data_IF_432114291068
#
_entry.id   IF_432114291068
#
_cell.length_a   1.000
_cell.length_b   1.000
_cell.length_c   1.000
_cell.angle_alpha   90.00
_cell.angle_beta   90.00
_cell.angle_gamma   90.00
#
_symmetry.space_group_name_H-M   'P 1'
#
loop_
_entity.id
_entity.type
_entity.pdbx_description
1 polymer ?
#
# COMPACT_ATOMS: atom_id res chain seq x y z
N UNK A 1 2.97 7.07 16.33
CA UNK A 1 3.39 8.28 17.12
C UNK A 1 3.71 8.69 18.18
N UNK A 2 4.97 9.31 18.67
CA UNK A 2 4.95 9.72 19.65
C UNK A 2 4.47 11.59 19.89
N UNK A 3 3.79 12.00 20.48
CA UNK A 3 3.66 13.22 20.53
C UNK A 3 4.73 14.05 21.22
N UNK A 4 5.19 15.13 19.83
CA UNK A 4 6.21 16.04 20.00
C UNK A 4 6.09 17.47 19.78
N UNK A 5 6.84 18.47 20.16
CA UNK A 5 6.36 19.91 20.08
C UNK A 5 7.74 20.84 19.41
N UNK A 6 8.83 20.09 18.67
CA UNK A 6 9.63 20.60 17.99
C UNK A 6 9.79 20.21 16.31
N UNK A 7 8.48 19.99 15.89
CA UNK A 7 8.44 20.25 14.54
C UNK A 7 8.88 21.32 13.74
N UNK A 8 9.50 20.65 12.42
CA UNK A 8 10.37 21.08 11.05
C UNK A 8 9.96 20.77 10.33
N UNK A 9 9.80 21.61 9.13
CA UNK A 9 9.70 21.46 8.01
C UNK A 9 10.19 19.54 7.41
N UNK A 10 10.88 19.28 7.97
CA UNK A 10 11.55 17.81 7.42
C UNK A 10 10.96 16.36 8.53
N UNK A 11 10.64 16.49 9.74
CA UNK A 11 10.05 16.02 10.55
C UNK A 11 8.57 15.66 10.27
N UNK A 12 7.60 17.08 9.15
CA UNK A 12 6.71 16.92 8.63
C UNK A 12 6.51 15.93 7.57
N UNK A 13 7.73 16.56 6.55
CA UNK A 13 7.83 15.30 5.30
C UNK A 13 8.17 14.00 6.06
N UNK A 14 9.23 13.82 6.71
CA UNK A 14 8.93 12.26 6.97
C UNK A 14 7.83 12.15 7.66
N UNK A 15 6.58 12.54 8.49
CA UNK A 15 5.68 11.97 9.22
C UNK A 15 5.10 11.97 7.56
N UNK A 16 4.77 12.63 6.46
CA UNK A 16 3.94 12.45 5.59
C UNK A 16 4.31 11.18 4.55
N UNK A 17 5.34 10.49 5.14
CA UNK A 17 6.04 9.43 4.07
C UNK A 17 5.83 8.32 4.90
N UNK A 18 5.45 8.14 6.24
CA UNK A 18 5.05 7.49 7.45
C UNK A 18 3.89 6.01 6.32
N UNK A 19 4.52 4.95 6.80
CA UNK A 19 3.78 3.83 6.12
C UNK A 19 3.41 2.36 7.37
N UNK A 20 3.57 2.88 8.40
CA UNK A 20 3.65 2.20 8.95
C UNK A 20 1.89 1.61 9.73
N UNK A 21 1.66 0.39 9.87
CA UNK A 21 0.30 0.07 10.28
C UNK A 21 0.02 -0.65 11.37
N UNK A 22 -0.28 -0.08 12.72
CA UNK A 22 -0.76 -0.89 14.01
C UNK A 22 -1.54 -1.94 14.26
N UNK A 23 -2.35 -2.17 13.41
CA UNK A 23 -3.15 -3.29 13.37
C UNK A 23 -2.45 -4.70 12.43
N UNK A 24 -1.90 -4.31 11.22
CA UNK A 24 -1.30 -5.42 10.67
C UNK A 24 -0.18 -6.49 11.21
N UNK A 25 0.66 -6.09 12.21
CA UNK A 25 1.46 -6.99 12.84
C UNK A 25 0.98 -7.73 14.49
N UNK A 26 -0.19 -6.93 14.64
CA UNK A 26 -1.10 -7.73 15.63
C UNK A 26 -1.90 -9.03 15.05
N UNK A 27 -2.43 -8.77 13.44
CA UNK A 27 -2.72 -9.82 13.02
C UNK A 27 -2.23 -10.91 12.19
N UNK A 28 -1.23 -10.59 12.12
CA UNK A 28 0.13 -11.40 11.93
C UNK A 28 0.30 -12.43 12.64
N UNK A 29 0.64 -11.64 13.98
CA UNK A 29 1.08 -12.38 15.33
C UNK A 29 0.05 -13.56 15.74
N UNK A 30 -1.37 -13.32 15.68
CA UNK A 30 -2.49 -13.79 15.93
C UNK A 30 -2.73 -15.22 14.95
N UNK A 31 -2.38 -14.77 13.70
CA UNK A 31 -2.44 -15.96 12.43
C UNK A 31 -1.30 -16.94 12.59
N UNK A 32 -0.11 -16.72 13.15
CA UNK A 32 1.22 -17.53 13.45
C UNK A 32 1.49 -17.81 14.73
N UNK A 33 0.56 -17.07 15.53
CA UNK A 33 0.45 -18.34 16.90
C UNK A 33 -0.27 -19.51 16.57
N UNK A 34 -0.98 -19.72 15.94
CA UNK A 34 -2.11 -21.17 15.61
C UNK A 34 -1.40 -21.96 14.59
N UNK A 35 -0.13 -21.40 13.78
CA UNK A 35 0.51 -22.34 13.04
C UNK A 35 1.49 -23.41 12.91
N UNK A 36 1.66 -24.55 12.87
CA UNK A 36 2.89 -25.18 12.23
C UNK A 36 3.93 -24.31 12.22
N UNK A 37 5.38 -24.60 12.89
CA UNK A 37 6.34 -23.55 12.70
C UNK A 37 7.27 -24.13 11.85
N UNK A 38 6.93 -25.25 11.47
CA UNK A 38 7.05 -26.27 10.44
C UNK A 38 6.76 -26.09 9.06
N UNK A 39 5.62 -25.12 8.28
CA UNK A 39 5.59 -25.14 6.98
C UNK A 39 6.13 -23.71 7.11
N UNK A 40 7.40 -22.89 7.44
CA UNK A 40 7.70 -21.89 7.01
C UNK A 40 9.17 -22.59 6.88
N UNK A 41 9.40 -24.04 6.61
CA UNK A 41 10.58 -24.63 6.17
C UNK A 41 10.90 -23.88 5.11
N UNK A 42 12.37 -24.04 4.72
CA UNK A 42 13.02 -23.15 3.84
C UNK A 42 12.60 -21.99 3.64
N UNK A 43 11.88 -21.16 4.33
CA UNK A 43 11.12 -19.86 4.15
C UNK A 43 11.54 -18.94 5.55
N UNK A 44 12.33 -19.34 6.22
CA UNK A 44 12.89 -18.63 7.69
C UNK A 44 13.27 -16.76 7.63
N UNK A 45 13.62 -16.59 6.28
CA UNK A 45 13.98 -15.36 6.68
C UNK A 45 12.49 -14.51 6.37
N UNK A 46 11.50 -15.02 5.72
CA UNK A 46 9.97 -14.72 5.76
C UNK A 46 9.31 -14.31 7.01
N UNK A 47 9.35 -16.02 7.87
CA UNK A 47 8.87 -15.57 9.26
C UNK A 47 9.45 -14.91 10.15
N UNK A 48 11.21 -14.77 9.93
CA UNK A 48 11.55 -13.97 11.06
C UNK A 48 11.07 -12.28 10.33
N UNK A 49 11.02 -11.90 9.52
CA UNK A 49 11.09 -11.17 8.88
C UNK A 49 9.47 -10.19 9.35
N UNK A 50 8.14 -11.19 9.32
CA UNK A 50 6.86 -11.43 9.88
C UNK A 50 7.12 -11.47 11.75
N UNK A 51 7.72 -12.24 12.54
CA UNK A 51 8.01 -12.04 13.67
C UNK A 51 8.64 -10.59 14.32
N UNK A 52 9.42 -9.91 13.91
CA UNK A 52 9.73 -8.91 13.92
C UNK A 52 9.48 -7.64 13.74
N UNK A 53 7.99 -7.69 12.97
CA UNK A 53 7.68 -7.07 11.94
C UNK A 53 6.52 -5.33 13.17
N UNK A 54 7.10 -4.55 12.45
CA UNK A 54 6.47 -3.32 13.74
C UNK A 54 5.56 -2.40 12.50
N UNK A 55 4.94 -3.19 11.28
CA UNK A 55 3.85 -2.77 10.80
C UNK A 55 4.49 -1.97 9.56
N UNK A 56 5.53 -1.11 9.19
CA UNK A 56 6.61 -0.49 8.26
C UNK A 56 6.15 -1.46 6.76
N UNK A 57 5.75 -0.56 5.98
CA UNK A 57 5.53 -1.40 4.50
C UNK A 57 6.87 -0.27 4.19
N UNK A 58 8.34 -0.08 4.14
CA UNK A 58 8.93 -0.05 3.57
C UNK A 58 9.59 -0.60 2.03
N UNK A 59 10.18 -0.23 1.06
CA UNK A 59 10.29 -0.92 0.05
C UNK A 59 11.15 -2.33 -0.03
N UNK A 60 11.88 -2.40 0.99
CA UNK A 60 12.78 -3.16 0.70
C UNK A 60 11.76 -4.74 2.04
N UNK A 61 11.19 -4.44 2.67
CA UNK A 61 10.21 -5.07 3.86
C UNK A 61 9.64 -5.99 3.11
N UNK A 62 9.83 -7.20 3.34
CA UNK A 62 9.37 -8.56 3.59
C UNK A 62 7.89 -9.10 4.03
N UNK A 63 8.01 -8.44 5.12
CA UNK A 63 6.45 -8.79 5.94
C UNK A 63 5.45 -8.57 5.48
N UNK A 64 5.43 -7.83 4.65
CA UNK A 64 3.94 -6.91 4.04
C UNK A 64 3.67 -7.53 2.47
N UNK A 65 4.63 -8.39 1.94
CA UNK A 65 4.57 -9.17 1.11
C UNK A 65 3.90 -10.14 1.16
N UNK A 66 4.25 -11.02 2.19
CA UNK A 66 3.33 -12.55 2.72
C UNK A 66 2.39 -11.96 3.38
N UNK A 67 2.40 -11.15 4.19
CA UNK A 67 1.27 -10.36 5.06
C UNK A 67 0.03 -10.49 4.14
N UNK A 68 -0.01 -9.78 3.35
CA UNK A 68 -1.37 -9.50 2.54
C UNK A 68 -1.92 -10.68 1.72
N UNK A 69 -0.78 -11.33 0.86
CA UNK A 69 -0.60 -12.66 0.29
C UNK A 69 -2.00 -13.59 0.99
N UNK A 70 -1.44 -13.70 2.23
CA UNK A 70 -2.11 -14.51 3.85
C UNK A 70 -2.94 -14.02 4.54
N UNK A 71 -3.35 -12.70 4.52
CA UNK A 71 -4.39 -12.17 4.67
C UNK A 71 -5.94 -12.59 3.58
N UNK A 72 -5.41 -12.35 2.46
CA UNK A 72 -6.18 -12.79 1.14
C UNK A 72 -7.12 -14.10 1.24
N UNK A 73 -6.08 -14.92 1.32
CA UNK A 73 -6.24 -16.36 1.28
C UNK A 73 -7.23 -16.86 2.63
N UNK A 74 -6.40 -16.51 3.88
CA UNK A 74 -7.16 -16.56 5.15
C UNK A 74 -9.10 -16.08 4.93
N UNK A 75 -8.60 -14.84 4.97
CA UNK A 75 -10.25 -14.34 4.63
C UNK A 75 -11.11 -15.04 3.99
N UNK A 76 -10.60 -15.32 2.43
CA UNK A 76 -11.30 -16.10 1.54
C UNK A 76 -11.71 -17.27 2.38
N UNK A 77 -10.81 -18.30 2.56
CA UNK A 77 -10.90 -20.02 3.55
C UNK A 77 -11.91 -19.45 4.41
N UNK A 78 -12.23 -17.91 5.41
CA UNK A 78 -13.34 -17.77 6.39
C UNK A 78 -14.50 -17.45 5.89
N UNK A 79 -14.35 -17.30 4.91
CA UNK A 79 -16.28 -16.22 4.19
C UNK A 79 -16.61 -16.09 2.95
N UNK A 80 -15.83 -16.84 2.15
CA UNK A 80 -16.36 -16.96 0.86
C UNK A 80 -17.31 -17.78 0.63
N UNK A 81 -17.25 -19.37 1.39
CA UNK A 81 -18.18 -20.29 1.51
C UNK A 81 -20.12 -20.02 1.78
N UNK A 82 -19.48 -18.93 2.97
CA UNK A 82 -21.22 -18.60 3.80
C UNK A 82 -21.63 -16.85 2.83
N UNK A 83 -20.36 -16.50 2.23
CA UNK A 83 -21.15 -15.07 1.41
C UNK A 83 -20.96 -15.02 0.00
N UNK A 84 -20.37 -16.10 -0.44
CA UNK A 84 -20.22 -16.20 -1.90
C UNK A 84 -19.39 -15.38 -2.65
N UNK A 85 -18.20 -15.88 -3.99
CA UNK A 85 -17.28 -15.44 -4.14
C UNK A 85 -17.57 -13.67 -4.44
N UNK A 86 -18.89 -13.37 -5.28
CA UNK A 86 -19.16 -11.50 -5.47
C UNK A 86 -19.17 -11.20 -4.21
N UNK A 87 -19.92 -11.38 -2.99
CA UNK A 87 -19.73 -10.79 -1.66
C UNK A 87 -19.23 -10.93 -1.17
N UNK A 88 -17.87 -11.52 -1.37
CA UNK A 88 -16.67 -11.61 -0.84
C UNK A 88 -15.55 -10.49 -1.13
N UNK A 89 -15.63 -10.48 -2.51
CA UNK A 89 -14.77 -8.95 -3.39
C UNK A 89 -15.48 -8.22 -3.28
N UNK A 90 -17.13 -8.02 -3.05
CA UNK A 90 -17.32 -6.48 -2.30
C UNK A 90 -16.67 -6.15 -0.83
N UNK A 91 -17.36 -7.11 0.37
CA UNK A 91 -16.70 -7.39 1.28
C UNK A 91 -15.36 -6.72 0.99
N UNK A 92 -14.15 -7.09 0.85
CA UNK A 92 -13.14 -6.96 1.12
C UNK A 92 -12.38 -5.26 0.25
N UNK A 93 -13.48 -4.88 -0.54
CA UNK A 93 -13.48 -3.75 -0.81
C UNK A 93 -14.44 -2.14 0.20
N UNK A 94 -14.66 -2.72 1.41
CA UNK A 94 -15.71 -1.58 1.94
C UNK A 94 -14.89 -1.77 3.09
N UNK A 95 -15.21 0.02 3.67
CA UNK A 95 -14.40 0.57 5.03
C UNK A 95 -14.94 -0.90 6.16
N UNK A 96 -15.99 -2.07 6.05
CA UNK A 96 -16.00 -2.79 7.27
C UNK A 96 -15.11 -3.76 6.98
N UNK A 97 -14.70 -3.99 6.07
CA UNK A 97 -13.15 -5.03 6.36
C UNK A 97 -11.89 -3.59 6.81
N UNK A 98 -11.60 -3.08 6.94
CA UNK A 98 -10.82 -2.10 7.60
C UNK A 98 -11.24 -2.39 8.93
N UNK A 99 -12.47 -2.14 9.61
CA UNK A 99 -12.38 -2.08 10.56
C UNK A 99 -12.57 -3.91 11.61
N UNK A 100 -13.18 -4.53 10.95
CA UNK A 100 -13.72 -5.90 11.16
C UNK A 100 -12.47 -6.70 11.54
N UNK A 101 -11.97 -7.00 10.69
CA UNK A 101 -10.82 -7.90 10.39
C UNK A 101 -9.97 -8.42 10.92
N UNK A 102 -8.89 -6.71 11.90
CA UNK A 102 -8.04 -6.98 13.07
C UNK A 102 -8.69 -8.02 14.25
N UNK A 103 -10.12 -7.47 14.58
CA UNK A 103 -11.19 -8.48 15.47
C UNK A 103 -10.99 -9.65 15.14
N UNK A 104 -11.86 -9.73 14.16
CA UNK A 104 -12.48 -11.16 13.32
C UNK A 104 -10.86 -12.39 13.61
N UNK A 105 -9.79 -11.59 13.36
CA UNK A 105 -8.87 -12.63 13.16
C UNK A 105 -7.94 -13.15 14.33
N UNK A 106 -8.37 -12.15 15.85
CA UNK A 106 -8.35 -12.29 16.47
C UNK A 106 -8.94 -13.14 17.61
N UNK A 107 -10.32 -13.57 16.88
CA UNK A 107 -11.75 -14.02 17.64
C UNK A 107 -11.23 -15.60 17.15
N UNK A 108 -10.94 -16.69 18.17
CA UNK A 108 -10.34 -17.86 18.18
C UNK A 108 -11.29 -18.45 18.03
N UNK A 109 -13.01 -18.44 18.23
CA UNK A 109 -13.94 -19.27 18.55
C UNK A 109 -15.59 -18.44 17.47
N UNK A 110 -14.60 -17.74 16.50
CA UNK A 110 -15.70 -17.39 15.02
C UNK A 110 -16.56 -18.39 14.34
N UNK A 111 -17.58 -18.02 14.39
CA UNK A 111 -18.33 -19.12 13.46
C UNK A 111 -18.38 -18.94 12.03
N UNK A 112 -17.36 -18.02 11.61
CA UNK A 112 -16.54 -17.34 10.52
C UNK A 112 -15.44 -18.99 9.67
N UNK A 113 -15.05 -19.25 11.22
CA UNK A 113 -13.76 -20.20 10.77
C UNK A 113 -14.45 -22.14 10.11
N UNK A 114 -15.84 -22.12 10.41
CA UNK A 114 -16.22 -23.03 9.59
C UNK A 114 -16.66 -23.09 8.31
N UNK A 115 -16.02 -24.08 7.18
CA UNK A 115 -16.85 -24.55 5.89
C UNK A 115 -18.12 -24.86 6.27
N UNK A 116 -19.12 -24.15 5.58
CA UNK A 116 -20.03 -25.25 5.96
C UNK A 116 -20.23 -26.03 4.61
N UNK A 117 -19.42 -26.15 3.42
CA UNK A 117 -19.27 -26.95 2.28
C UNK A 117 -18.66 -28.16 2.65
N UNK A 118 -18.09 -28.34 4.27
CA UNK A 118 -17.47 -29.48 4.36
C UNK A 118 -17.96 -30.60 5.11
N UNK A 119 -17.52 -31.42 5.08
CA UNK A 119 -18.21 -32.83 6.10
C UNK A 119 -18.53 -32.43 7.89
N UNK A 120 -16.69 -31.51 7.99
CA UNK A 120 -16.37 -31.32 9.35
C UNK A 120 -16.20 -29.82 9.46
N UNK A 121 -16.16 -29.46 10.88
CA UNK A 121 -16.15 -28.04 11.12
C UNK A 121 -14.57 -28.04 11.32
N UNK A 122 -13.94 -27.19 9.77
CA UNK A 122 -12.89 -26.70 9.73
C UNK A 122 -12.62 -25.41 11.46
N UNK A 123 -11.21 -25.73 12.31
CA UNK A 123 -11.09 -24.79 12.75
C UNK A 123 -10.10 -23.82 12.21
N UNK A 124 -9.77 -22.23 12.91
CA UNK A 124 -8.98 -21.23 12.55
C UNK A 124 -7.29 -21.94 12.18
N UNK A 125 -7.27 -22.88 12.80
CA UNK A 125 -5.73 -23.32 12.94
C UNK A 125 -5.55 -23.63 10.84
N UNK A 126 -6.27 -24.50 10.81
CA UNK A 126 -6.59 -24.99 9.52
C UNK A 126 -6.83 -24.75 8.49
N UNK A 127 -7.38 -22.98 8.54
CA UNK A 127 -7.95 -22.45 7.30
C UNK A 127 -6.70 -21.41 7.19
N UNK A 128 -5.60 -21.13 8.29
CA UNK A 128 -4.95 -19.94 8.32
C UNK A 128 -3.76 -20.85 8.22
N UNK A 129 -3.50 -22.29 8.16
CA UNK A 129 -2.35 -23.10 7.79
C UNK A 129 -2.22 -23.30 6.04
N UNK A 130 -3.93 -23.48 6.06
CA UNK A 130 -4.10 -24.15 4.04
C UNK A 130 -3.75 -22.68 3.67
N UNK A 131 -4.16 -21.77 4.31
CA UNK A 131 -3.81 -20.04 3.79
C UNK A 131 -2.27 -19.69 3.26
N UNK A 132 -1.70 -19.95 4.27
CA UNK A 132 -0.25 -19.96 4.41
C UNK A 132 0.66 -20.61 3.65
N UNK A 133 -0.22 -22.42 3.28
CA UNK A 133 0.79 -23.17 2.39
C UNK A 133 0.56 -22.61 0.95
N UNK A 134 -0.69 -22.03 0.58
CA UNK A 134 -0.91 -21.46 -0.53
C UNK A 134 -0.10 -20.12 -0.76
N UNK A 135 -0.09 -19.23 -0.13
CA UNK A 135 0.30 -17.86 0.13
C UNK A 135 1.83 -18.47 -0.05
N UNK A 136 2.57 -19.11 0.43
CA UNK A 136 3.59 -19.61 0.24
C UNK A 136 4.17 -20.07 -1.25
N UNK A 137 3.53 -20.87 -1.44
CA UNK A 137 3.45 -21.09 -3.15
C UNK A 137 3.55 -20.27 -3.96
N UNK A 138 2.30 -19.86 -3.90
CA UNK A 138 1.92 -18.75 -5.32
C UNK A 138 3.36 -17.49 -5.06
N UNK A 139 3.97 -17.35 -4.03
CA UNK A 139 4.54 -15.81 -3.89
C UNK A 139 5.97 -16.49 -3.98
N UNK A 140 6.10 -17.80 -4.09
CA UNK A 140 7.89 -18.74 -4.89
C UNK A 140 7.28 -18.54 -6.09
N UNK A 141 6.70 -18.76 -6.39
CA UNK A 141 6.18 -19.11 -8.26
C UNK A 141 6.08 -16.99 -8.65
N UNK A 142 5.91 -16.40 -7.65
CA UNK A 142 5.55 -15.29 -8.78
C UNK A 142 6.89 -14.41 -8.40
N UNK A 143 7.60 -14.50 -7.59
CA UNK A 143 8.98 -13.56 -6.84
C UNK A 143 10.37 -14.83 -7.48
N UNK A 144 10.00 -15.99 -7.17
CA UNK A 144 11.10 -16.99 -7.38
C UNK A 144 11.30 -17.35 -5.67
N UNK A 145 12.51 -18.26 -5.94
CA UNK A 145 13.15 -19.58 -4.64
C UNK A 145 13.49 -18.60 -3.59
N UNK A 146 14.13 -17.53 -3.95
CA UNK A 146 14.76 -16.69 -2.81
C UNK A 146 13.77 -16.11 -2.16
N UNK A 147 13.18 -16.61 -0.85
CA UNK A 147 12.47 -16.01 0.02
C UNK A 147 12.65 -14.11 1.25
N UNK A 148 14.00 -14.40 0.35
CA UNK A 148 14.92 -13.13 0.90
C UNK A 148 14.71 -12.12 -0.07
N UNK A 149 14.15 -12.43 -0.75
CA UNK A 149 14.09 -11.28 -2.06
C UNK A 149 12.51 -10.74 -1.99
N UNK A 150 12.22 -11.73 -1.42
CA UNK A 150 10.45 -10.61 -1.28
C UNK A 150 9.64 -9.31 -1.19
N UNK A 151 10.88 -8.69 -1.74
CA UNK A 151 11.00 -7.49 -1.32
C UNK A 151 9.12 -6.21 -1.17
N UNK A 152 8.83 -5.95 -0.86
CA UNK A 152 7.54 -4.77 -0.88
C UNK A 152 6.97 -4.36 -2.20
N UNK A 153 8.74 -3.76 -2.64
CA UNK A 153 8.41 -2.79 -4.10
C UNK A 153 8.23 -4.10 -5.01
N UNK A 154 8.45 -5.18 -5.05
CA UNK A 154 8.08 -5.92 -6.31
C UNK A 154 6.55 -6.25 -6.34
N UNK A 155 5.70 -5.65 -5.25
CA UNK A 155 4.26 -6.45 -5.25
C UNK A 155 3.61 -4.61 -5.31
N UNK A 156 4.17 -3.69 -4.83
CA UNK A 156 3.15 -2.51 -5.16
C UNK A 156 3.68 -1.55 -6.48
N UNK A 157 2.29 -1.01 -7.10
CA UNK A 157 2.30 -0.72 -8.24
C UNK A 157 2.29 0.84 -7.92
N UNK A 158 2.75 1.59 -8.79
CA UNK A 158 2.06 3.58 -8.64
C UNK A 158 1.89 3.56 -10.45
N UNK A 159 0.84 4.13 -10.37
CA UNK A 159 0.42 3.92 -11.65
C UNK A 159 -0.80 4.78 -11.71
N UNK A 160 -0.76 6.43 -12.33
CA UNK A 160 -2.14 6.84 -12.45
C UNK A 160 -2.93 6.77 -14.07
N UNK A 161 -3.83 6.15 -13.95
CA UNK A 161 -4.69 6.15 -14.99
C UNK A 161 -5.52 6.94 -15.55
N UNK A 162 -5.20 7.05 -17.04
CA UNK A 162 -6.32 8.25 -17.97
C UNK A 162 -7.39 7.17 -18.16
N UNK A 163 -8.43 7.94 -18.42
CA UNK A 163 -9.66 7.42 -19.16
C UNK A 163 -9.69 6.90 -20.55
N UNK A 164 -9.02 7.56 -21.40
CA UNK A 164 -7.93 6.79 -22.58
C UNK A 164 -7.73 5.98 -22.42
N UNK A 165 -6.62 5.84 -21.65
CA UNK A 165 -5.40 4.59 -21.09
C UNK A 165 -6.12 2.96 -20.43
N UNK A 166 -7.95 3.47 -20.71
CA UNK A 166 -8.42 2.08 -20.27
C UNK A 166 -8.60 0.93 -21.36
N UNK A 167 -8.40 1.55 -22.87
CA UNK A 167 -8.29 0.64 -23.37
C UNK A 167 -6.79 0.69 -24.28
N UNK A 168 -5.94 -0.79 -23.84
CA UNK A 168 -4.77 -1.25 -24.25
C UNK A 168 -4.77 -1.04 -25.92
N UNK A 169 -3.69 -0.59 -26.67
CA UNK A 169 -2.15 -0.25 -25.58
C UNK A 169 -2.22 1.68 -25.26
N UNK A 170 -3.30 2.00 -25.22
CA UNK A 170 -3.14 3.32 -25.20
C UNK A 170 -2.79 3.93 -23.46
N UNK A 171 -3.12 2.65 -22.52
CA UNK A 171 -2.56 3.10 -21.02
C UNK A 171 -1.25 3.51 -21.19
N UNK A 172 0.08 2.66 -22.43
CA UNK A 172 1.14 2.83 -22.56
C UNK A 172 1.58 4.76 -22.87
N UNK A 173 0.38 5.29 -23.51
CA UNK A 173 0.61 6.44 -24.12
C UNK A 173 0.48 7.62 -22.65
N UNK A 174 -0.65 7.83 -22.21
CA UNK A 174 -1.92 8.21 -21.18
C UNK A 174 -1.78 7.79 -19.71
N UNK A 175 -1.17 6.56 -19.73
CA UNK A 175 -1.19 6.23 -18.33
C UNK A 175 0.51 7.09 -17.36
N UNK A 176 0.56 7.54 -16.17
CA UNK A 176 1.70 7.84 -15.52
C UNK A 176 2.26 6.88 -14.81
N UNK A 177 3.08 6.43 -15.13
CA UNK A 177 3.79 5.53 -14.15
C UNK A 177 4.93 5.93 -13.30
N UNK A 178 4.87 5.63 -11.69
CA UNK A 178 6.05 6.29 -10.88
C UNK A 178 7.04 4.10 -10.18
N UNK A 179 8.15 5.26 -9.96
CA UNK A 179 8.77 3.92 -8.62
C UNK A 179 7.71 3.66 -8.10
N UNK A 180 8.49 2.55 -7.28
CA UNK A 180 7.20 1.94 -6.34
C UNK A 180 7.47 2.57 -4.86
N UNK A 181 6.14 2.67 -4.30
CA UNK A 181 6.08 3.59 -3.54
C UNK A 181 5.86 2.91 -1.55
N UNK A 182 6.25 3.52 -0.67
CA UNK A 182 5.52 2.27 0.76
C UNK A 182 4.14 2.75 0.68
N UNK A 183 2.92 1.75 0.85
CA UNK A 183 1.88 2.32 0.28
C UNK A 183 1.42 0.92 1.68
N UNK A 184 -0.01 1.77 2.30
CA UNK A 184 -0.88 1.03 3.22
C UNK A 184 -1.96 1.78 2.85
N UNK A 185 -3.39 1.36 3.52
CA UNK A 185 -4.81 2.21 3.88
C UNK A 185 -4.34 2.80 4.65
N UNK A 186 -4.19 2.65 6.01
CA UNK A 186 -4.38 3.08 7.47
C UNK A 186 -3.00 3.53 8.00
N UNK A 187 -2.24 4.00 7.20
CA UNK A 187 -0.86 5.12 7.65
C UNK A 187 -1.04 6.40 7.27
N UNK A 188 -0.28 7.30 8.10
CA UNK A 188 -0.41 8.85 7.35
C UNK A 188 0.02 8.54 6.00
N UNK A 189 1.08 8.52 5.26
CA UNK A 189 0.85 8.18 4.12
C UNK A 189 -0.19 7.34 3.21
N UNK A 190 -1.01 7.70 3.01
CA UNK A 190 -2.01 6.48 3.11
C UNK A 190 -2.14 6.22 0.99
N UNK A 191 -1.69 5.47 1.01
CA UNK A 191 -1.84 5.05 -0.35
C UNK A 191 -2.58 3.64 -0.32
N UNK A 192 -4.15 3.53 -0.17
CA UNK A 192 -4.16 2.01 -0.31
C UNK A 192 -5.20 1.34 -1.94
N UNK A 193 -4.72 0.37 -1.72
CA UNK A 193 -4.92 -0.53 -2.61
C UNK A 193 -5.71 -1.85 -2.46
N UNK A 194 -6.50 -2.42 -3.01
CA UNK A 194 -7.73 -3.33 -2.93
C UNK A 194 -6.79 -5.19 -2.81
N UNK A 195 -7.25 -5.40 -1.54
CA UNK A 195 -7.07 -7.05 -1.20
C UNK A 195 -7.06 -7.61 -2.64
N UNK A 196 -5.90 -8.75 -3.04
CA UNK A 196 -6.59 -9.44 -4.01
C UNK A 196 -5.53 -10.62 -3.66
N UNK A 197 -6.31 -11.87 -4.77
CA UNK A 197 -5.17 -12.97 -4.69
C UNK A 197 -4.17 -12.73 -5.76
N UNK A 198 -3.90 -11.85 -6.32
CA UNK A 198 -2.90 -11.68 -7.70
C UNK A 198 -1.80 -11.42 -6.52
N UNK A 199 -1.75 -11.02 -5.59
CA UNK A 199 -0.38 -10.17 -4.78
C UNK A 199 0.26 -8.94 -5.49
N UNK A 200 -0.48 -8.47 -6.74
CA UNK A 200 0.03 -7.17 -6.80
C UNK A 200 -0.75 -5.79 -6.15
N UNK A 201 -0.03 -5.07 -5.71
CA UNK A 201 -0.83 -4.17 -4.64
C UNK A 201 -1.11 -2.54 -5.45
N UNK A 202 -1.66 -2.52 -6.58
CA UNK A 202 -2.20 -1.03 -7.31
C UNK A 202 -2.86 -0.50 -6.47
N UNK A 203 -1.92 0.62 -6.47
CA UNK A 203 -2.00 2.17 -5.49
C UNK A 203 -3.18 2.64 -6.32
N UNK A 204 -4.80 2.81 -6.04
CA UNK A 204 -6.25 3.00 -6.28
C UNK A 204 -6.56 5.00 -6.18
N UNK A 205 -5.95 5.11 -4.84
CA UNK A 205 -6.11 6.76 -4.05
C UNK A 205 -4.93 6.69 -3.82
N UNK A 206 -4.83 8.33 -2.75
CA UNK A 206 -3.95 8.79 -2.67
C UNK A 206 -3.95 10.57 -2.38
N UNK A 207 -2.57 11.53 -1.78
CA UNK A 207 -2.59 12.51 -1.84
C UNK A 207 -2.96 13.13 -3.33
N UNK A 208 -3.84 14.15 -3.60
CA UNK A 208 -3.78 14.61 -4.59
C UNK A 208 -2.42 15.91 -4.76
N UNK A 209 -1.72 16.07 -3.67
CA UNK A 209 -1.02 17.18 -3.53
C UNK A 209 -0.18 16.63 -1.91
N UNK A 210 0.86 17.03 -1.78
CA UNK A 210 1.62 17.28 -0.29
C UNK A 210 2.21 18.29 -0.36
N UNK A 211 1.79 19.43 0.99
CA UNK A 211 2.41 20.88 0.83
C UNK A 211 2.83 20.88 2.62
N UNK A 212 3.59 21.79 2.80
CA UNK A 212 4.18 21.84 3.37
C UNK A 212 4.72 23.77 3.78
N UNK A 213 4.26 24.56 4.98
CA UNK A 213 4.61 25.65 4.85
C UNK A 213 5.05 26.08 6.55
N UNK A 214 5.96 26.72 6.40
CA UNK A 214 6.37 27.29 7.39
C UNK A 214 5.84 28.73 7.84
N UNK A 215 5.21 29.01 8.77
CA UNK A 215 4.08 30.39 8.95
C UNK A 215 5.07 31.48 8.73
N UNK A 216 6.34 31.01 9.64
CA UNK A 216 7.64 31.93 9.89
C UNK A 216 8.25 32.43 9.12
N UNK A 217 8.57 31.60 7.63
CA UNK A 217 9.14 31.74 6.47
C UNK A 217 8.40 31.14 5.35
N UNK A 218 6.98 31.54 5.25
CA UNK A 218 6.78 30.93 3.98
C UNK A 218 7.10 30.80 2.44
N UNK A 219 8.15 31.51 1.74
CA UNK A 219 8.61 31.37 0.89
C UNK A 219 9.66 30.34 0.98
N UNK A 220 10.15 29.24 2.00
CA UNK A 220 10.49 27.96 2.14
C UNK A 220 9.24 27.13 2.03
N UNK A 221 8.15 27.21 0.93
CA UNK A 221 7.27 27.03 1.18
C UNK A 221 7.56 25.67 0.03
N UNK A 222 6.93 24.39 0.19
CA UNK A 222 7.28 23.30 -0.37
C UNK A 222 5.75 22.43 -0.92
N UNK A 223 5.99 22.16 -2.21
CA UNK A 223 4.55 20.81 -2.52
C UNK A 223 5.71 20.02 -3.46
N UNK A 224 4.42 18.89 -3.74
CA UNK A 224 4.60 17.96 -4.87
C UNK A 224 3.21 17.29 -5.62
N UNK A 225 2.73 17.22 -6.58
CA UNK A 225 1.80 16.81 -7.14
C UNK A 225 2.37 14.87 -7.90
N UNK A 226 1.60 14.03 -7.63
CA UNK A 226 1.26 12.60 -7.96
C UNK A 226 2.03 12.58 -9.31
N UNK A 227 1.55 13.91 -10.10
CA UNK A 227 1.87 13.57 -11.81
C UNK A 227 2.86 14.94 -12.01
N UNK A 228 1.92 15.93 -12.34
CA UNK A 228 2.10 17.09 -12.91
C UNK A 228 1.39 18.05 -13.08
N UNK A 229 2.03 19.10 -13.58
CA UNK A 229 0.92 20.64 -12.99
C UNK A 229 -0.25 20.50 -14.44
N UNK A 230 -0.05 19.72 -15.64
CA UNK A 230 -0.57 19.71 -16.81
C UNK A 230 -1.60 18.58 -17.31
N UNK A 231 -2.43 19.17 -17.31
CA UNK A 231 -3.66 17.73 -17.71
C UNK A 231 -3.06 17.40 -19.46
N UNK A 232 -2.42 18.25 -20.54
CA UNK A 232 -2.13 17.88 -21.40
C UNK A 232 -1.03 17.16 -21.63
N UNK A 233 -1.21 15.85 -22.23
CA UNK A 233 -0.32 14.71 -22.45
C UNK A 233 1.04 14.97 -23.31
N UNK A 234 0.97 16.03 -23.97
CA UNK A 234 2.30 16.51 -24.90
C UNK A 234 2.97 17.83 -23.79
N UNK A 235 2.47 18.09 -23.07
CA UNK A 235 3.47 19.34 -22.11
C UNK A 235 4.53 18.37 -21.63
N UNK A 236 5.19 19.31 -21.38
CA UNK A 236 6.56 19.36 -20.22
C UNK A 236 6.01 19.28 -18.97
N UNK A 237 5.06 19.24 -18.40
CA UNK A 237 5.28 19.69 -17.14
C UNK A 237 3.48 18.48 -17.15
N UNK A 238 3.57 17.20 -17.97
CA UNK A 238 2.24 16.34 -17.67
C UNK A 238 2.81 15.52 -16.18
N UNK A 239 4.08 14.74 -16.39
CA UNK A 239 4.25 13.88 -15.31
C UNK A 239 5.68 14.24 -14.39
N UNK A 240 5.88 15.46 -15.06
CA UNK A 240 7.69 15.87 -14.31
C UNK A 240 7.94 15.75 -12.94
N UNK A 241 6.40 15.37 -12.25
CA UNK A 241 7.00 15.31 -10.36
C UNK A 241 6.57 13.86 -10.02
N UNK A 242 6.13 13.06 -11.03
CA UNK A 242 5.79 11.17 -10.46
C UNK A 242 6.92 11.09 -9.69
N UNK A 243 7.93 10.91 -10.58
CA UNK A 243 9.03 10.60 -9.60
C UNK A 243 9.60 10.88 -8.32
N UNK A 244 9.93 12.51 -8.00
CA UNK A 244 10.02 13.36 -7.34
C UNK A 244 8.75 12.60 -5.81
N UNK A 245 7.65 13.04 -6.13
CA UNK A 245 6.43 11.79 -5.65
C UNK A 245 6.33 11.03 -5.18
N UNK A 246 7.40 9.72 -5.49
CA UNK A 246 7.12 8.57 -5.22
C UNK A 246 8.26 8.51 -4.15
N UNK A 247 9.11 9.11 -4.96
CA UNK A 247 10.43 9.16 -4.27
C UNK A 247 10.49 9.98 -2.39
N UNK A 248 9.09 10.42 -2.67
CA UNK A 248 9.18 11.57 -1.26
C UNK A 248 9.66 13.24 -1.13
N UNK A 249 10.16 13.17 -2.48
CA UNK A 249 10.13 14.81 -2.60
C UNK A 249 9.47 15.56 -3.13
N UNK A 250 10.15 16.83 -2.85
CA UNK A 250 9.56 18.30 -2.94
C UNK A 250 10.06 19.28 -3.91
N UNK A 251 9.19 20.47 -4.22
CA UNK A 251 10.09 21.46 -5.20
C UNK A 251 9.36 22.56 -4.14
N UNK A 252 10.07 23.66 -4.46
CA UNK A 252 9.57 25.36 -3.76
C UNK A 252 7.88 25.68 -4.23
N UNK A 253 7.62 26.43 -3.67
CA UNK A 253 6.28 26.77 -3.81
C UNK A 253 6.51 28.32 -3.98
N UNK A 254 7.15 28.75 -5.17
CA UNK A 254 7.47 30.36 -4.68
C UNK A 254 6.25 31.60 -4.99
N UNK A 255 6.22 32.13 -3.58
CA UNK A 255 5.64 33.74 -3.18
C UNK A 255 6.26 34.46 -3.44
N UNK A 256 7.09 35.15 -3.66
CA UNK A 256 8.22 35.81 -3.99
C UNK A 256 8.10 36.76 -5.56
N UNK A 257 7.41 37.31 -5.62
CA UNK A 257 6.78 37.89 -7.71
C UNK A 257 8.08 38.25 -8.08
N UNK A 258 9.23 38.57 -7.54
CA UNK A 258 10.80 38.63 -8.36
C UNK A 258 11.29 37.21 -8.00
N UNK A 259 11.17 36.52 -7.62
CA UNK A 259 11.95 34.88 -7.35
C UNK A 259 10.59 34.37 -8.94
N UNK A 260 9.42 34.43 -8.93
CA UNK A 260 8.68 33.81 -9.86
C UNK A 260 8.92 34.90 -11.10
N UNK A 261 8.88 35.70 -11.61
CA UNK A 261 9.11 36.33 -12.49
C UNK A 261 10.64 35.85 -13.35
N UNK A 262 11.33 35.88 -12.40
CA UNK A 262 13.12 34.43 -12.64
C UNK A 262 13.09 33.72 -12.69
N UNK A 263 12.27 32.64 -12.60
CA UNK A 263 12.13 31.47 -12.83
C UNK A 263 11.02 31.13 -13.94
N UNK A 264 10.22 31.93 -14.26
CA UNK A 264 9.13 31.84 -14.97
C UNK A 264 9.52 31.20 -16.25
N UNK A 265 8.41 30.56 -17.18
CA UNK A 265 8.90 29.62 -18.25
C UNK A 265 8.34 30.09 -19.52
N UNK A 266 7.24 31.35 -19.22
CA UNK A 266 6.04 31.91 -20.31
C UNK A 266 5.64 33.10 -19.05
N UNK A 267 5.21 34.15 -20.16
CA UNK A 267 4.36 34.77 -19.39
C UNK A 267 2.99 35.20 -20.70
N UNK A 268 1.69 35.07 -20.10
CA UNK A 268 0.33 35.34 -21.12
C UNK A 268 0.16 36.93 -20.61
N UNK A 269 -0.13 37.72 -20.95
CA UNK A 269 -0.84 38.67 -20.92
C UNK A 269 -2.43 39.23 -21.69
N UNK A 270 -3.38 39.07 -21.05
CA UNK A 270 -4.89 39.36 -21.32
C UNK A 270 -5.03 40.73 -21.71
N UNK A 271 -5.40 41.17 -22.28
CA UNK A 271 -5.65 42.31 -22.43
C UNK A 271 -7.66 42.71 -22.37
#
# INVERSE_FOLDING_TARGET
>A
MTARNDWTQESIKDLQLEAINENHPISARSMMAVVDPGLFRNYEPVRAALENWNGSHDLDAIAPTLYYKWLYHTLHGMMADELGEEDFQNFIKTFLYIRSVPKLIQTADSPWWNNVNTPGKETKKEIVETALKKSLEELKDQLGNDSQKWEWQKTVVLEHPHPLGAKKPLDRIFNVKAPPVTANEESVNKLPFTLNPDGIHRVNSGPAMRIIIDFANVEAAESVLPTGQSGNIFSPWYADQAEMYAKGQYRPMMMNESMIKNAAKGKLLFN
#
